data_IF_119549915762
#
_entry.id   IF_119549915762
#
_cell.length_a   1.000
_cell.length_b   1.000
_cell.length_c   1.000
_cell.angle_alpha   90.00
_cell.angle_beta   90.00
_cell.angle_gamma   90.00
#
_symmetry.space_group_name_H-M   'P 1'
#
loop_
_entity.id
_entity.type
_entity.pdbx_description
1 polymer ?
#
# COMPACT_ATOMS: atom_id res chain seq x y z
N UNK A 1 -57.22 46.29 18.67
CA UNK A 1 -58.20 45.44 18.76
C UNK A 1 -59.31 44.98 17.99
N UNK A 2 -59.70 43.52 17.27
CA UNK A 2 -58.67 42.14 18.30
C UNK A 2 -57.62 42.30 17.28
N UNK A 3 -56.99 41.28 16.79
CA UNK A 3 -56.65 39.59 16.93
C UNK A 3 -58.10 38.68 16.71
N UNK A 4 -57.69 36.82 16.24
CA UNK A 4 -58.10 36.56 15.79
C UNK A 4 -59.26 36.18 14.38
N UNK A 5 -59.53 34.60 14.05
CA UNK A 5 -58.49 33.49 13.64
C UNK A 5 -59.47 32.58 13.17
N UNK A 6 -58.76 31.64 11.71
CA UNK A 6 -59.06 30.99 11.26
C UNK A 6 -58.76 30.23 10.12
N UNK A 7 -57.66 29.17 10.32
CA UNK A 7 -58.03 27.76 10.86
C UNK A 7 -58.34 27.14 9.50
N UNK A 8 -57.54 26.33 8.30
CA UNK A 8 -58.09 25.38 7.56
C UNK A 8 -56.37 24.72 7.38
N UNK A 9 -56.84 22.97 7.69
CA UNK A 9 -56.13 22.09 7.84
C UNK A 9 -55.80 21.65 6.33
N UNK A 10 -54.33 21.19 6.01
CA UNK A 10 -54.00 20.61 4.85
C UNK A 10 -52.74 19.56 5.63
N UNK A 11 -53.17 18.14 6.06
CA UNK A 11 -51.97 17.08 6.40
C UNK A 11 -51.30 16.55 4.83
N UNK A 12 -50.32 16.67 5.19
CA UNK A 12 -49.38 16.09 4.47
C UNK A 12 -47.92 15.39 5.35
N UNK A 13 -48.27 14.05 4.99
CA UNK A 13 -47.02 13.38 5.88
C UNK A 13 -46.00 13.70 5.51
N UNK A 14 -44.62 13.57 5.89
CA UNK A 14 -43.40 13.96 5.85
C UNK A 14 -42.81 12.78 6.09
N UNK A 15 -41.73 12.31 4.87
CA UNK A 15 -41.29 10.90 4.62
C UNK A 15 -39.75 11.28 4.72
N UNK A 16 -39.23 10.62 6.37
CA UNK A 16 -37.49 10.60 6.34
C UNK A 16 -36.58 11.51 5.97
N UNK A 17 -36.29 11.62 6.42
CA UNK A 17 -34.87 13.11 6.63
C UNK A 17 -33.75 11.57 6.71
N UNK A 18 -32.52 11.74 5.80
CA UNK A 18 -31.92 11.25 5.94
C UNK A 18 -30.67 11.21 6.12
N UNK A 19 -29.65 11.69 6.98
CA UNK A 19 -27.95 12.36 7.16
C UNK A 19 -27.24 12.13 6.15
N UNK A 20 -27.12 10.98 5.62
CA UNK A 20 -26.17 10.76 4.48
C UNK A 20 -26.31 11.61 3.21
N UNK A 21 -27.57 12.18 2.88
CA UNK A 21 -27.63 12.84 1.67
C UNK A 21 -27.40 14.58 1.91
N UNK A 22 -27.36 14.97 3.11
CA UNK A 22 -26.97 16.36 3.47
C UNK A 22 -25.27 16.40 3.51
N UNK A 23 -24.64 15.67 3.86
CA UNK A 23 -23.19 16.26 3.15
C UNK A 23 -22.83 15.57 1.83
N UNK A 24 -23.39 15.06 0.90
CA UNK A 24 -22.94 14.97 -0.46
C UNK A 24 -23.41 16.01 -1.00
N UNK A 25 -24.77 17.17 -0.70
CA UNK A 25 -25.02 18.20 -1.57
C UNK A 25 -24.24 19.37 -1.24
N UNK A 26 -24.16 19.03 0.13
CA UNK A 26 -22.99 20.31 0.51
C UNK A 26 -21.38 20.41 -0.27
N UNK A 27 -20.70 19.51 -0.04
CA UNK A 27 -19.67 18.94 -1.00
C UNK A 27 -19.56 19.43 -2.60
N UNK A 28 -21.05 19.84 -3.27
CA UNK A 28 -20.96 19.54 -4.45
C UNK A 28 -20.79 20.87 -4.79
N UNK A 29 -21.50 22.04 -4.12
CA UNK A 29 -21.89 23.51 -3.81
C UNK A 29 -20.31 24.23 -3.75
N UNK A 30 -19.34 23.89 -2.76
CA UNK A 30 -18.03 24.21 -2.72
C UNK A 30 -17.08 23.68 -3.28
N UNK A 31 -16.97 22.84 -4.48
CA UNK A 31 -16.44 22.79 -5.70
C UNK A 31 -16.89 23.71 -6.78
N UNK A 32 -18.47 23.77 -6.98
CA UNK A 32 -18.89 24.97 -8.19
C UNK A 32 -18.14 26.29 -7.52
N UNK A 33 -17.81 26.73 -5.99
CA UNK A 33 -17.58 27.96 -5.97
C UNK A 33 -16.17 28.15 -6.64
N UNK A 34 -15.53 27.49 -6.87
CA UNK A 34 -13.79 27.59 -7.21
C UNK A 34 -13.60 27.36 -8.34
N UNK A 35 -14.43 26.95 -9.33
CA UNK A 35 -14.40 27.22 -10.85
C UNK A 35 -14.56 28.34 -11.69
N UNK A 36 -14.84 29.64 -11.20
CA UNK A 36 -15.44 30.84 -11.66
C UNK A 36 -14.66 32.48 -11.32
N UNK A 37 -13.38 32.82 -12.09
CA UNK A 37 -12.80 33.97 -11.82
C UNK A 37 -13.72 35.11 -12.01
N UNK A 38 -13.37 36.23 -11.00
CA UNK A 38 -14.08 37.38 -12.03
C UNK A 38 -13.42 38.08 -12.65
N UNK A 39 -14.22 38.72 -13.98
CA UNK A 39 -13.14 39.59 -14.53
C UNK A 39 -12.66 41.28 -14.01
N UNK A 40 -11.84 41.68 -14.92
CA UNK A 40 -11.13 43.08 -14.58
C UNK A 40 -10.48 43.28 -13.12
N UNK A 41 -9.48 44.08 -13.18
CA UNK A 41 -9.05 45.15 -14.02
C UNK A 41 -7.22 44.92 -13.84
N UNK A 42 -7.13 45.67 -15.45
CA UNK A 42 -5.37 46.17 -15.02
C UNK A 42 -5.50 46.73 -14.21
N UNK A 43 -3.67 46.86 -13.85
CA UNK A 43 -3.23 48.18 -12.93
C UNK A 43 -1.50 47.46 -13.05
N UNK A 44 -0.78 48.56 -13.82
CA UNK A 44 0.39 48.35 -14.11
C UNK A 44 1.16 48.99 -13.01
N UNK A 45 2.11 47.75 -12.42
CA UNK A 45 3.23 47.92 -11.59
C UNK A 45 4.68 48.31 -12.68
N UNK A 46 5.22 49.32 -12.82
CA UNK A 46 6.83 49.15 -13.52
C UNK A 46 7.74 47.76 -13.23
N UNK A 47 7.98 47.17 -14.28
CA UNK A 47 9.08 46.36 -13.84
C UNK A 47 10.38 47.02 -13.54
N UNK A 48 10.77 45.97 -12.85
CA UNK A 48 12.09 46.33 -11.91
C UNK A 48 12.67 45.21 -12.15
N UNK A 49 14.54 45.31 -12.79
CA UNK A 49 14.77 44.49 -13.74
C UNK A 49 16.15 43.81 -12.01
N UNK A 50 16.61 42.80 -12.75
CA UNK A 50 16.98 41.50 -11.75
C UNK A 50 18.86 42.12 -11.64
N UNK A 51 19.25 41.81 -10.65
CA UNK A 51 20.63 42.24 -10.44
C UNK A 51 21.50 41.75 -11.24
N UNK A 52 22.53 42.25 -11.77
CA UNK A 52 23.52 41.29 -12.99
C UNK A 52 25.06 41.12 -11.74
N UNK A 53 24.75 39.85 -12.35
CA UNK A 53 26.50 38.77 -11.66
C UNK A 53 27.37 38.87 -12.60
N UNK A 54 27.97 39.84 -12.16
CA UNK A 54 29.63 39.66 -12.88
C UNK A 54 30.45 38.38 -12.67
N UNK A 55 30.79 37.55 -13.80
CA UNK A 55 31.96 37.03 -13.73
C UNK A 55 33.27 37.39 -13.39
N UNK A 56 33.92 37.18 -12.16
CA UNK A 56 35.75 37.73 -12.11
C UNK A 56 36.11 36.74 -12.47
N UNK A 57 36.30 36.51 -13.69
CA UNK A 57 38.07 35.26 -14.03
C UNK A 57 38.84 35.53 -13.56
N UNK A 58 39.75 34.78 -12.82
CA UNK A 58 41.18 34.47 -12.35
C UNK A 58 41.70 33.01 -12.81
N UNK A 59 42.61 33.10 -14.01
CA UNK A 59 43.71 32.41 -14.44
C UNK A 59 44.93 32.53 -13.81
N UNK A 60 45.82 31.33 -13.65
CA UNK A 60 47.28 31.51 -13.55
C UNK A 60 47.68 30.07 -12.81
N UNK A 61 48.82 29.42 -13.42
CA UNK A 61 49.04 28.99 -14.37
C UNK A 61 48.96 27.74 -14.72
N UNK A 62 49.92 26.75 -16.29
CA UNK A 62 50.57 25.85 -16.35
C UNK A 62 51.31 25.88 -15.88
N UNK A 63 52.42 24.92 -15.48
CA UNK A 63 53.69 24.46 -15.63
C UNK A 63 54.03 22.99 -15.99
N UNK A 64 54.98 22.58 -17.01
CA UNK A 64 55.47 21.06 -17.17
C UNK A 64 56.70 21.15 -16.69
N UNK A 65 57.17 19.94 -15.61
CA UNK A 65 58.40 19.46 -15.98
C UNK A 65 58.64 17.73 -16.41
N UNK A 66 59.52 17.49 -16.34
CA UNK A 66 59.59 15.75 -17.19
C UNK A 66 60.87 15.35 -16.46
N UNK A 67 60.29 14.41 -15.45
CA UNK A 67 61.66 13.25 -15.28
C UNK A 67 61.64 11.95 -14.83
N UNK A 68 62.01 11.21 -14.95
CA UNK A 68 62.11 9.53 -15.36
C UNK A 68 62.03 8.41 -14.18
N UNK A 69 61.67 7.30 -14.14
CA UNK A 69 61.83 6.34 -13.74
C UNK A 69 62.45 6.02 -12.22
N UNK A 70 62.15 4.40 -12.09
CA UNK A 70 62.12 3.30 -12.57
C UNK A 70 60.54 2.65 -11.85
N UNK A 71 60.78 1.36 -12.98
CA UNK A 71 59.64 0.75 -12.80
C UNK A 71 60.54 -0.76 -11.64
N UNK A 72 60.22 -1.60 -10.60
CA UNK A 72 60.59 -2.19 -9.44
C UNK A 72 59.46 -3.39 -9.29
N UNK A 73 59.62 -4.64 -9.43
CA UNK A 73 58.42 -5.86 -9.19
C UNK A 73 58.67 -6.40 -8.51
N UNK A 74 57.75 -6.07 -7.24
CA UNK A 74 57.16 -7.14 -5.96
C UNK A 74 57.45 -8.54 -6.04
N UNK A 75 58.00 -9.36 -5.44
CA UNK A 75 58.07 -10.47 -5.84
C UNK A 75 57.20 -11.51 -5.23
N UNK A 76 56.84 -12.19 -5.47
CA UNK A 76 55.44 -13.42 -5.37
C UNK A 76 55.84 -14.12 -4.30
N UNK A 77 54.79 -14.63 -3.40
CA UNK A 77 54.89 -15.75 -2.32
C UNK A 77 53.75 -16.37 -2.83
N UNK A 78 53.95 -18.16 -2.60
CA UNK A 78 52.82 -18.73 -2.78
C UNK A 78 52.16 -18.64 -1.89
N UNK A 79 50.97 -18.54 -1.99
CA UNK A 79 49.34 -18.89 -0.83
C UNK A 79 49.24 -20.05 -1.01
N UNK A 80 49.11 -21.08 0.12
CA UNK A 80 48.71 -22.15 -0.02
C UNK A 80 47.47 -22.87 -0.12
N UNK A 81 46.75 -23.29 -0.95
CA UNK A 81 45.02 -23.54 -0.95
C UNK A 81 44.36 -24.77 -0.34
N UNK A 82 43.61 -24.19 0.87
CA UNK A 82 43.24 -24.90 2.10
C UNK A 82 42.11 -23.96 2.60
N UNK A 83 41.14 -24.88 3.49
CA UNK A 83 40.04 -24.00 3.75
C UNK A 83 39.02 -23.18 3.17
N UNK A 84 38.63 -23.62 1.69
CA UNK A 84 37.80 -23.43 0.94
C UNK A 84 36.31 -24.49 1.59
N UNK A 85 35.74 -23.59 2.66
CA UNK A 85 34.70 -24.27 3.66
C UNK A 85 33.55 -23.06 3.72
N UNK A 86 32.17 -23.03 3.23
CA UNK A 86 31.37 -21.98 2.38
C UNK A 86 30.74 -21.16 3.44
N UNK A 87 31.70 -19.78 3.58
CA UNK A 87 31.31 -18.60 4.61
C UNK A 87 29.82 -18.13 3.72
N UNK A 88 28.54 -18.72 4.37
CA UNK A 88 27.18 -18.17 4.72
C UNK A 88 27.57 -16.80 4.67
N UNK A 89 26.74 -15.85 4.01
CA UNK A 89 26.89 -14.08 4.33
C UNK A 89 26.04 -13.97 5.81
N UNK A 90 26.65 -13.42 6.57
CA UNK A 90 26.44 -13.29 8.14
C UNK A 90 25.14 -11.94 7.51
N UNK A 91 25.04 -11.25 6.73
CA UNK A 91 23.58 -10.65 6.39
C UNK A 91 22.13 -11.38 6.61
N UNK A 92 22.22 -12.41 5.55
CA UNK A 92 21.02 -13.38 6.10
C UNK A 92 20.97 -13.60 7.39
N UNK A 93 21.41 -14.39 7.96
CA UNK A 93 21.34 -14.27 9.10
C UNK A 93 20.58 -13.53 10.39
N UNK A 94 21.05 -11.99 9.44
CA UNK A 94 21.04 -10.99 10.81
C UNK A 94 19.45 -10.83 10.17
N UNK A 95 19.17 -10.47 8.79
CA UNK A 95 17.97 -10.11 8.08
C UNK A 95 16.77 -11.45 8.95
N UNK A 96 17.21 -12.52 9.01
CA UNK A 96 16.28 -13.40 9.37
C UNK A 96 15.47 -13.38 10.89
N UNK A 97 16.65 -12.79 11.43
CA UNK A 97 16.76 -12.57 13.07
C UNK A 97 16.00 -11.66 13.26
N UNK A 98 16.09 -10.31 12.25
CA UNK A 98 15.59 -9.05 12.70
C UNK A 98 13.85 -8.89 12.43
N UNK A 99 13.68 -10.05 11.44
CA UNK A 99 12.36 -10.69 11.07
C UNK A 99 11.64 -11.33 11.84
N UNK A 100 12.24 -12.06 12.19
CA UNK A 100 11.93 -12.91 13.56
C UNK A 100 11.98 -12.24 15.09
N UNK A 101 12.11 -11.44 15.39
CA UNK A 101 12.09 -10.09 16.11
C UNK A 101 11.30 -9.43 16.01
N UNK A 102 10.69 -8.87 15.08
CA UNK A 102 9.68 -7.68 14.44
C UNK A 102 8.67 -8.64 14.50
N UNK A 103 8.41 -9.42 13.74
CA UNK A 103 7.56 -10.66 13.90
C UNK A 103 6.61 -10.36 15.40
N UNK A 104 7.59 -11.22 16.48
CA UNK A 104 7.02 -11.14 17.92
C UNK A 104 6.67 -9.99 18.45
N UNK A 105 7.74 -8.42 18.25
CA UNK A 105 6.77 -7.04 18.14
C UNK A 105 5.74 -7.14 17.72
N UNK A 106 5.12 -7.32 16.80
CA UNK A 106 3.72 -7.18 16.21
C UNK A 106 2.69 -8.31 16.76
N UNK A 107 3.26 -9.54 16.73
CA UNK A 107 2.72 -10.15 18.07
C UNK A 107 1.97 -9.72 19.25
N UNK A 108 3.04 -9.39 19.81
CA UNK A 108 2.36 -8.26 21.33
C UNK A 108 1.37 -7.61 21.30
N UNK A 109 1.03 -6.99 20.50
CA UNK A 109 0.99 -5.52 19.95
C UNK A 109 -0.85 -5.85 19.53
N UNK A 110 -0.97 -7.03 19.21
CA UNK A 110 -2.38 -7.58 19.02
C UNK A 110 -2.97 -7.47 20.14
N UNK A 111 -4.70 -7.16 19.41
CA UNK A 111 -5.56 -7.61 20.51
C UNK A 111 -6.68 -8.33 20.30
N UNK A 112 -7.12 -9.08 21.47
CA UNK A 112 -7.90 -10.11 21.20
C UNK A 112 -9.63 -9.86 21.83
N UNK A 113 -10.14 -10.67 21.13
CA UNK A 113 -11.72 -10.17 21.22
C UNK A 113 -12.55 -11.46 21.52
N UNK A 114 -12.77 -11.86 22.25
CA UNK A 114 -13.79 -13.10 22.55
C UNK A 114 -15.34 -13.57 22.16
N UNK A 115 -16.34 -14.11 21.39
CA UNK A 115 -17.04 -13.94 21.25
C UNK A 115 -17.47 -13.02 19.94
N UNK A 116 -16.23 -12.68 19.22
CA UNK A 116 -16.66 -11.60 18.30
C UNK A 116 -16.54 -12.34 16.53
N UNK A 117 -17.04 -11.95 15.93
CA UNK A 117 -18.62 -11.40 16.07
C UNK A 117 -19.82 -12.22 16.28
N UNK A 118 -19.30 -13.45 16.22
CA UNK A 118 -20.20 -14.73 17.09
C UNK A 118 -19.42 -15.43 18.09
N UNK A 119 -20.53 -15.40 18.85
CA UNK A 119 -19.77 -16.63 19.96
C UNK A 119 -19.40 -17.59 19.79
N UNK A 120 -18.08 -18.07 20.46
CA UNK A 120 -17.58 -19.14 20.02
C UNK A 120 -16.08 -18.78 18.94
N UNK A 121 -15.91 -17.62 18.43
CA UNK A 121 -14.91 -16.82 17.73
C UNK A 121 -14.33 -16.06 18.87
N UNK A 122 -12.71 -16.07 18.56
CA UNK A 122 -11.99 -15.23 19.44
C UNK A 122 -11.26 -14.27 17.88
N UNK A 123 -11.86 -13.07 18.06
CA UNK A 123 -11.41 -11.92 17.04
C UNK A 123 -9.84 -11.62 17.60
N UNK A 124 -8.44 -11.38 16.39
CA UNK A 124 -7.96 -11.55 16.35
C UNK A 124 -7.95 -9.83 16.01
N UNK A 125 -7.71 -8.59 16.82
CA UNK A 125 -7.62 -7.11 16.03
C UNK A 125 -6.08 -6.48 15.73
N UNK A 126 -5.84 -6.02 14.60
CA UNK A 126 -4.64 -5.53 14.27
C UNK A 126 -4.67 -3.94 14.20
N UNK A 127 -5.80 -2.83 14.41
CA UNK A 127 -5.59 -2.04 14.99
C UNK A 127 -4.65 -1.74 15.64
N UNK A 128 -3.97 -1.87 16.90
CA UNK A 128 -3.41 -1.75 17.48
C UNK A 128 -1.85 -1.58 16.78
N UNK A 129 -2.06 -2.05 15.85
CA UNK A 129 -0.35 -2.21 15.18
C UNK A 129 -0.33 -0.79 14.01
N UNK A 130 -1.03 -0.28 14.06
CA UNK A 130 -1.30 1.25 13.14
C UNK A 130 -1.21 2.22 14.12
N UNK A 131 -2.02 2.01 15.88
CA UNK A 131 -1.74 2.85 16.75
C UNK A 131 -0.79 3.41 17.33
N UNK A 132 0.45 2.61 17.88
CA UNK A 132 1.63 2.93 18.30
C UNK A 132 2.50 3.06 16.97
N UNK A 133 3.31 4.35 17.11
CA UNK A 133 3.76 4.27 15.38
C UNK A 133 5.49 3.76 15.75
N UNK A 134 5.82 3.52 16.67
CA UNK A 134 7.17 2.08 16.99
C UNK A 134 6.78 0.94 16.26
N UNK A 135 5.46 0.35 16.61
CA UNK A 135 5.18 -0.73 16.11
C UNK A 135 4.49 -0.43 14.38
N UNK A 136 3.67 0.30 14.14
CA UNK A 136 3.75 0.86 12.76
C UNK A 136 5.14 1.07 11.92
N UNK A 137 6.27 1.58 12.47
CA UNK A 137 7.36 1.56 12.23
C UNK A 137 7.59 -0.01 11.50
N UNK A 138 7.62 -0.88 12.87
CA UNK A 138 7.96 -1.62 12.64
C UNK A 138 7.53 -3.41 11.29
N UNK A 139 5.76 -3.00 11.50
CA UNK A 139 5.03 -3.00 11.12
C UNK A 139 5.64 -3.52 9.16
N UNK A 140 5.87 -1.94 9.21
CA UNK A 140 6.73 -1.57 7.38
C UNK A 140 7.89 -2.03 7.54
N UNK A 141 8.76 -2.40 8.42
CA UNK A 141 10.08 -2.94 8.39
C UNK A 141 10.21 -4.04 7.67
N UNK A 142 8.95 -5.20 8.91
CA UNK A 142 8.58 -6.50 8.65
C UNK A 142 8.05 -7.34 7.66
N UNK A 143 7.15 -6.19 7.04
CA UNK A 143 6.51 -6.45 5.56
C UNK A 143 7.75 -6.56 4.44
N UNK A 144 8.22 -5.37 4.23
CA UNK A 144 9.18 -5.14 3.56
C UNK A 144 10.87 -6.03 3.80
N UNK A 145 11.32 -6.93 4.68
CA UNK A 145 12.04 -7.72 5.00
C UNK A 145 11.28 -9.08 4.49
N UNK A 146 9.85 -9.28 5.08
CA UNK A 146 9.24 -10.81 4.58
C UNK A 146 8.82 -10.56 3.22
N UNK A 147 8.85 -9.90 1.89
CA UNK A 147 8.58 -9.61 0.87
C UNK A 147 10.26 -9.99 0.11
N UNK A 148 11.16 -8.97 0.72
CA UNK A 148 12.64 -9.65 0.56
C UNK A 148 12.92 -11.12 0.52
N UNK A 149 12.78 -11.77 1.71
CA UNK A 149 13.23 -13.04 1.58
C UNK A 149 11.88 -14.48 1.65
N UNK A 150 10.67 -13.44 1.09
CA UNK A 150 9.66 -14.77 1.01
C UNK A 150 9.33 -14.90 -0.56
N UNK A 151 9.70 -13.93 -1.16
CA UNK A 151 9.56 -14.35 -2.91
C UNK A 151 10.70 -14.10 -3.54
N UNK A 152 11.03 -14.73 -4.64
CA UNK A 152 12.12 -15.34 -5.71
C UNK A 152 12.55 -13.92 -6.46
N UNK A 153 11.22 -13.12 -6.41
CA UNK A 153 11.32 -11.82 -7.24
C UNK A 153 10.67 -11.05 -6.77
N UNK A 154 10.68 -9.43 -6.42
CA UNK A 154 10.01 -8.48 -5.88
C UNK A 154 8.61 -8.49 -7.50
N UNK A 155 7.35 -7.72 -6.90
CA UNK A 155 6.73 -7.26 -7.17
C UNK A 155 7.00 -5.81 -7.92
N UNK A 156 6.48 -5.28 -9.06
CA UNK A 156 6.13 -4.40 -9.86
C UNK A 156 5.14 -3.83 -9.26
N UNK A 157 3.75 -4.30 -8.32
CA UNK A 157 2.61 -3.33 -8.22
C UNK A 157 2.54 -4.30 -6.73
N UNK A 158 1.90 -3.83 -5.71
CA UNK A 158 1.18 -4.22 -4.53
C UNK A 158 -0.26 -3.93 -4.87
N UNK A 159 -1.37 -4.91 -4.88
CA UNK A 159 -2.29 -5.37 -5.17
C UNK A 159 -3.26 -4.97 -3.54
N UNK A 160 -3.71 -3.66 -2.96
CA UNK A 160 -4.69 -3.89 -2.02
C UNK A 160 -5.94 -4.38 -1.96
N UNK A 161 -6.52 -5.15 -1.11
CA UNK A 161 -8.33 -5.69 -1.11
C UNK A 161 -8.92 -4.07 -0.09
N UNK A 162 -10.14 -3.57 -0.39
CA UNK A 162 -10.75 -3.07 0.24
C UNK A 162 -11.68 -3.68 1.39
N UNK A 163 -11.15 -3.27 2.77
CA UNK A 163 -10.79 -1.89 3.24
C UNK A 163 -9.63 -2.12 3.69
N UNK A 164 -8.70 -3.06 4.20
CA UNK A 164 -8.23 -3.38 5.65
C UNK A 164 -6.81 -3.87 4.67
N UNK A 165 -6.45 -4.29 3.55
CA UNK A 165 -5.26 -4.04 2.79
C UNK A 165 -4.40 -2.66 2.26
N UNK A 166 -6.04 -1.83 2.55
CA UNK A 166 -5.11 -0.20 2.41
C UNK A 166 -4.53 0.61 3.40
N UNK A 167 -4.90 -0.37 4.61
CA UNK A 167 -3.76 0.34 5.83
C UNK A 167 -2.48 0.34 5.77
N UNK A 168 -1.88 -1.14 5.42
CA UNK A 168 -0.47 -1.14 5.03
C UNK A 168 0.35 -1.12 3.36
N UNK A 169 -1.23 -1.57 2.46
CA UNK A 169 -0.84 -2.14 1.27
C UNK A 169 0.42 -0.51 0.55
N UNK A 170 -0.18 0.24 0.78
CA UNK A 170 0.73 1.72 0.12
C UNK A 170 1.95 2.13 0.80
N UNK A 171 2.08 1.75 2.10
CA UNK A 171 3.21 1.72 2.69
C UNK A 171 4.05 1.18 2.69
N UNK A 172 4.19 -0.09 1.92
CA UNK A 172 4.97 -1.24 1.56
C UNK A 172 4.49 -0.96 0.53
N UNK A 173 4.16 -0.57 -0.34
CA UNK A 173 4.81 -0.13 -1.52
C UNK A 173 5.69 0.82 -2.33
N UNK A 174 5.48 2.11 -1.28
CA UNK A 174 6.58 2.54 -0.90
C UNK A 174 7.99 2.11 -0.64
N UNK A 175 8.12 1.44 0.90
CA UNK A 175 8.98 1.09 0.47
C UNK A 175 9.92 0.17 0.13
N UNK A 176 9.40 -0.75 -0.95
CA UNK A 176 9.51 -1.51 -1.52
C UNK A 176 10.27 -0.63 -3.33
N UNK A 177 9.73 0.84 -3.74
CA UNK A 177 9.50 0.98 -4.52
C UNK A 177 8.93 0.89 -5.63
N UNK A 178 7.50 0.39 -5.49
CA UNK A 178 6.82 -0.30 -6.54
C UNK A 178 5.17 0.67 -6.47
N UNK A 179 4.56 -0.08 -7.88
CA UNK A 179 3.29 0.33 -7.53
C UNK A 179 2.09 -0.04 -6.69
N UNK A 180 1.39 0.73 -6.63
CA UNK A 180 0.15 0.58 -5.46
C UNK A 180 -1.57 0.53 -6.48
N UNK A 181 -2.35 -0.90 -7.13
CA UNK A 181 -3.23 -0.67 -7.31
C UNK A 181 -4.82 -1.38 -6.31
N UNK A 182 -5.55 -0.43 -6.12
CA UNK A 182 -6.89 -0.72 -5.07
C UNK A 182 -7.70 -1.93 -5.58
N UNK A 183 -7.94 -3.01 -5.30
CA UNK A 183 -9.27 -3.67 -5.35
C UNK A 183 -10.72 -3.07 -4.56
N UNK A 184 -11.34 -2.84 -5.13
CA UNK A 184 -12.33 -1.94 -4.56
C UNK A 184 -14.05 -2.77 -4.63
N UNK A 185 -15.04 -2.58 -3.91
CA UNK A 185 -16.21 -3.14 -3.97
C UNK A 185 -16.88 -2.12 -4.84
N UNK A 186 -18.15 -2.62 -5.69
CA UNK A 186 -18.42 -2.06 -7.17
C UNK A 186 -18.81 -0.92 -6.69
N UNK A 187 -18.92 0.31 -7.79
CA UNK A 187 -18.97 1.73 -7.86
C UNK A 187 -18.20 2.88 -6.66
N UNK A 188 -17.29 2.09 -6.38
CA UNK A 188 -16.02 2.98 -5.61
C UNK A 188 -14.97 3.39 -6.04
N UNK A 189 -14.86 3.01 -7.82
CA UNK A 189 -13.65 3.73 -8.48
C UNK A 189 -14.09 4.23 -9.74
N UNK A 190 -13.76 5.04 -10.09
CA UNK A 190 -13.80 5.89 -11.38
C UNK A 190 -13.42 5.40 -12.69
N UNK A 191 -14.07 5.74 -13.34
CA UNK A 191 -13.46 5.32 -15.33
C UNK A 191 -13.59 3.81 -15.90
N UNK A 192 -12.94 3.42 -16.41
CA UNK A 192 -13.37 2.15 -16.68
C UNK A 192 -12.51 1.20 -15.90
N UNK A 193 -13.29 -0.08 -15.64
CA UNK A 193 -12.81 -0.98 -14.87
C UNK A 193 -13.70 -2.58 -15.11
N UNK A 194 -12.41 -3.46 -14.65
CA UNK A 194 -12.67 -4.81 -14.48
C UNK A 194 -13.59 -5.29 -13.18
N UNK A 195 -14.48 -6.33 -13.54
CA UNK A 195 -15.12 -6.80 -12.44
C UNK A 195 -15.41 -8.37 -12.21
N UNK A 196 -15.26 -8.70 -11.15
CA UNK A 196 -15.28 -10.03 -10.61
C UNK A 196 -16.10 -10.74 -9.46
N UNK A 197 -16.76 -11.05 -9.47
CA UNK A 197 -18.06 -11.59 -8.60
C UNK A 197 -16.95 -12.46 -7.33
N UNK A 198 -17.24 -11.95 -6.25
CA UNK A 198 -17.00 -12.95 -5.14
C UNK A 198 -18.30 -13.49 -3.83
N UNK A 199 -18.20 -14.63 -3.71
CA UNK A 199 -19.82 -15.28 -2.41
C UNK A 199 -19.34 -14.79 -1.48
N UNK A 200 -20.62 -14.53 -0.92
CA UNK A 200 -20.29 -14.19 0.63
C UNK A 200 -21.39 -15.77 1.01
N UNK A 201 -22.05 -15.66 2.52
CA UNK A 201 -22.65 -16.69 3.39
C UNK A 201 -23.81 -16.44 2.59
N UNK A 202 -24.25 -15.02 1.95
CA UNK A 202 -25.49 -14.78 1.62
C UNK A 202 -25.70 -13.83 0.50
N UNK A 203 -25.50 -14.49 -0.64
CA UNK A 203 -25.55 -13.90 -2.24
C UNK A 203 -23.90 -13.54 -2.18
N UNK A 204 -23.83 -12.72 -3.31
CA UNK A 204 -22.51 -12.01 -3.84
C UNK A 204 -22.67 -10.78 -3.61
N UNK A 205 -20.81 -10.37 -3.94
CA UNK A 205 -21.14 -8.96 -4.27
C UNK A 205 -19.71 -8.76 -5.26
N UNK A 206 -19.61 -8.17 -6.03
CA UNK A 206 -18.55 -7.84 -7.13
C UNK A 206 -17.70 -6.38 -6.61
N UNK A 207 -16.06 -7.33 -6.57
CA UNK A 207 -14.75 -6.09 -6.76
C UNK A 207 -15.06 -5.68 -8.35
N UNK A 208 -13.91 -4.77 -7.84
CA UNK A 208 -13.76 -3.85 -9.31
C UNK A 208 -11.92 -3.03 -9.31
N UNK A 209 -11.39 -3.10 -10.41
CA UNK A 209 -10.13 -2.82 -10.34
C UNK A 209 -10.09 -2.05 -11.37
N UNK A 210 -9.50 -0.85 -12.07
CA UNK A 210 -9.31 0.09 -12.96
C UNK A 210 -8.67 -0.57 -14.18
N UNK A 211 -9.39 -0.21 -15.57
CA UNK A 211 -8.50 -1.03 -16.57
C UNK A 211 -6.75 -0.66 -16.73
N UNK A 212 -6.37 0.11 -16.23
CA UNK A 212 -4.83 0.62 -16.28
C UNK A 212 -4.09 0.74 -15.10
N UNK A 213 -4.83 -0.01 -14.29
CA UNK A 213 -4.04 -0.14 -12.70
C UNK A 213 -3.16 -1.18 -13.16
N UNK A 214 -3.27 -2.24 -14.06
CA UNK A 214 -1.98 -3.16 -14.11
C UNK A 214 -1.38 -3.37 -15.23
N UNK A 215 -0.44 -3.71 -15.63
CA UNK A 215 -0.12 -3.60 -17.24
C UNK A 215 0.09 -5.34 -17.13
N UNK A 216 -0.24 -5.45 -19.26
CA UNK A 216 0.45 -7.38 -18.87
C UNK A 216 1.76 -7.69 -18.43
N UNK A 217 1.93 -8.92 -17.96
CA UNK A 217 3.64 -9.34 -17.16
C UNK A 217 4.00 -8.15 -16.38
N UNK A 218 3.72 -7.61 -15.63
CA UNK A 218 3.91 -7.20 -14.54
C UNK A 218 3.59 -8.06 -13.50
N UNK A 219 4.82 -8.44 -12.40
CA UNK A 219 4.87 -8.61 -11.64
C UNK A 219 3.81 -8.66 -9.88
N UNK A 220 2.61 -9.44 -9.73
CA UNK A 220 1.76 -8.52 -8.45
C UNK A 220 2.05 -9.48 -7.25
N UNK A 221 1.97 -8.45 -6.15
CA UNK A 221 1.64 -9.04 -4.92
C UNK A 221 0.29 -8.54 -4.47
N UNK A 222 -0.70 -9.26 -4.01
CA UNK A 222 -1.70 -9.53 -3.55
C UNK A 222 -1.69 -9.30 -1.89
N UNK A 223 -2.24 -8.26 -1.55
CA UNK A 223 -2.40 -8.01 0.14
C UNK A 223 -3.66 -7.81 0.79
N UNK A 224 -4.11 -8.13 1.75
CA UNK A 224 -4.89 -7.86 2.83
C UNK A 224 -4.73 -8.38 4.35
N UNK A 225 -5.55 -7.99 4.89
CA UNK A 225 -5.09 -8.49 6.56
C UNK A 225 -5.36 -9.48 6.73
N UNK A 226 -6.61 -10.67 6.40
CA UNK A 226 -6.84 -11.62 7.56
C UNK A 226 -7.40 -12.69 6.09
N UNK A 227 -6.50 -13.68 5.94
CA UNK A 227 -7.41 -14.65 5.06
C UNK A 227 -8.35 -15.42 6.01
N UNK A 228 -9.50 -15.87 5.84
CA UNK A 228 -10.30 -16.22 5.84
C UNK A 228 -10.92 -17.34 4.84
N UNK A 229 -12.01 -17.60 4.11
CA UNK A 229 -11.91 -18.70 2.75
C UNK A 229 -11.46 -18.59 1.86
N UNK A 230 -10.33 -17.73 1.57
CA UNK A 230 -9.68 -17.44 0.48
C UNK A 230 -10.60 -16.57 -0.60
N UNK A 231 -11.81 -16.21 -0.50
CA UNK A 231 -12.65 -16.22 -1.12
C UNK A 231 -12.57 -14.43 -2.32
N UNK A 232 -12.69 -13.43 -1.13
CA UNK A 232 -11.71 -12.22 -1.77
C UNK A 232 -10.58 -12.03 -2.16
N UNK A 233 -9.29 -12.71 -1.57
CA UNK A 233 -8.14 -13.18 -2.01
C UNK A 233 -8.36 -13.89 -3.76
N UNK A 234 -9.07 -14.31 -3.91
CA UNK A 234 -9.28 -15.10 -5.59
C UNK A 234 -9.72 -14.37 -6.20
N UNK A 235 -10.82 -13.68 -5.56
CA UNK A 235 -11.43 -12.50 -6.77
C UNK A 235 -10.59 -11.45 -7.42
N UNK A 236 -9.37 -11.09 -6.31
CA UNK A 236 -8.55 -9.88 -6.71
C UNK A 236 -7.79 -10.38 -7.57
N UNK A 237 -7.65 -11.71 -7.57
CA UNK A 237 -6.61 -12.71 -8.47
C UNK A 237 -7.03 -12.77 -9.90
N UNK A 238 -8.85 -12.77 -9.99
CA UNK A 238 -9.17 -13.23 -10.90
C UNK A 238 -9.30 -11.70 -11.98
N UNK A 239 -9.38 -10.50 -11.34
CA UNK A 239 -9.05 -9.48 -11.81
C UNK A 239 -7.76 -8.79 -12.09
N UNK A 240 -6.75 -9.22 -11.63
CA UNK A 240 -5.37 -9.28 -11.48
C UNK A 240 -5.23 -9.78 -13.13
N UNK A 241 -5.25 -11.15 -13.16
CA UNK A 241 -5.44 -11.86 -14.43
C UNK A 241 -6.30 -11.35 -15.37
N UNK A 242 -7.48 -10.67 -15.75
CA UNK A 242 -8.11 -9.78 -16.77
C UNK A 242 -7.14 -9.09 -17.38
N UNK A 243 -6.11 -8.11 -16.49
CA UNK A 243 -5.44 -7.57 -17.23
C UNK A 243 -4.09 -8.12 -17.30
N UNK A 244 -4.16 -9.20 -17.09
CA UNK A 244 -2.45 -10.04 -17.59
C UNK A 244 -1.62 -9.53 -16.79
N UNK A 245 -1.75 -9.23 -15.43
CA UNK A 245 -0.29 -9.21 -14.19
C UNK A 245 -0.43 -11.02 -14.09
N UNK A 246 0.91 -11.13 -13.72
CA UNK A 246 1.53 -12.21 -13.28
C UNK A 246 1.31 -12.19 -11.72
N UNK A 247 0.83 -13.00 -11.00
CA UNK A 247 0.57 -12.86 -9.21
C UNK A 247 1.96 -13.57 -8.62
N UNK A 248 2.75 -13.08 -8.40
CA UNK A 248 3.75 -13.88 -7.61
C UNK A 248 3.47 -14.90 -6.27
N UNK A 249 2.59 -14.34 -5.82
CA UNK A 249 1.97 -14.47 -4.35
C UNK A 249 1.13 -14.01 -3.85
N UNK A 250 0.34 -14.14 -2.89
CA UNK A 250 -0.48 -13.49 -1.94
C UNK A 250 0.18 -13.07 -0.29
N UNK A 251 -0.13 -12.43 0.65
CA UNK A 251 0.92 -12.02 1.86
C UNK A 251 -0.69 -11.40 2.80
N UNK A 252 -0.63 -12.02 3.91
CA UNK A 252 -1.69 -11.45 4.91
C UNK A 252 -0.63 -11.44 5.99
N UNK A 253 -1.72 -10.66 7.12
CA UNK A 253 -0.99 -10.39 8.38
C UNK A 253 -1.34 -11.71 9.45
N UNK A 254 -2.77 -12.43 9.14
CA UNK A 254 -2.95 -13.55 9.87
C UNK A 254 -3.83 -14.26 8.83
N UNK A 255 -4.18 -15.22 9.65
CA UNK A 255 -5.22 -16.56 8.84
C UNK A 255 -6.04 -17.05 9.90
N UNK A 256 -7.32 -17.44 9.89
CA UNK A 256 -8.31 -17.88 10.75
C UNK A 256 -8.17 -19.32 9.79
N UNK A 257 -7.85 -20.18 11.36
CA UNK A 257 -7.66 -21.37 11.38
C UNK A 257 -9.05 -22.53 11.09
N UNK A 258 -8.82 -23.81 10.43
CA UNK A 258 -10.39 -24.20 9.56
C UNK A 258 -10.79 -23.61 8.73
N UNK A 259 -10.64 -22.79 8.17
CA UNK A 259 -11.13 -21.83 6.56
C UNK A 259 -10.78 -22.66 5.44
N UNK A 260 -9.70 -22.78 5.72
CA UNK A 260 -9.10 -23.60 4.56
C UNK A 260 -8.34 -22.48 3.45
N UNK A 261 -8.35 -21.18 3.90
CA UNK A 261 -8.18 -20.02 3.12
C UNK A 261 -7.02 -20.16 1.78
N UNK A 262 -6.07 -21.12 1.75
CA UNK A 262 -4.65 -21.43 1.10
C UNK A 262 -5.39 -22.11 -0.19
N UNK A 263 -5.92 -23.13 0.28
CA UNK A 263 -6.53 -23.89 -0.80
C UNK A 263 -7.42 -23.81 -1.52
N UNK A 264 -8.00 -22.84 -1.66
CA UNK A 264 -8.90 -21.74 -2.79
C UNK A 264 -7.66 -20.98 -3.11
N UNK A 265 -6.67 -20.01 -3.13
CA UNK A 265 -5.65 -19.59 -4.05
C UNK A 265 -4.93 -20.35 -4.72
N UNK A 266 -4.78 -21.88 -4.72
CA UNK A 266 -3.94 -22.84 -5.40
C UNK A 266 -2.12 -22.83 -5.08
N UNK A 267 -1.83 -23.04 -6.09
CA UNK A 267 -0.16 -23.58 -6.12
C UNK A 267 0.36 -21.94 -6.24
N UNK A 268 0.11 -20.97 -5.95
CA UNK A 268 0.33 -19.65 -5.80
C UNK A 268 0.58 -19.30 -4.76
N UNK A 269 2.38 -18.91 -4.33
CA UNK A 269 2.88 -18.86 -3.01
C UNK A 269 1.95 -17.54 -2.04
N UNK A 270 1.44 -18.30 -1.05
CA UNK A 270 0.77 -17.21 -0.17
C UNK A 270 1.58 -17.47 1.17
N UNK A 271 1.90 -16.25 2.28
CA UNK A 271 2.30 -15.96 3.34
C UNK A 271 1.36 -15.54 4.13
N UNK A 272 1.53 -16.00 5.71
CA UNK A 272 1.41 -15.28 6.50
C UNK A 272 2.42 -14.82 7.40
N UNK A 273 1.80 -13.74 7.63
CA UNK A 273 3.13 -12.73 8.44
C UNK A 273 3.09 -13.10 9.91
N UNK A 274 1.59 -13.35 10.50
CA UNK A 274 2.08 -14.15 12.10
C UNK A 274 1.37 -15.08 11.81
N UNK A 275 1.67 -16.48 11.75
CA UNK A 275 0.92 -17.55 12.18
C UNK A 275 1.30 -18.01 13.49
N UNK A 276 -0.05 -18.65 13.73
CA UNK A 276 -0.07 -18.95 15.26
C UNK A 276 -0.74 -17.52 16.37
N UNK A 277 -1.03 -16.73 15.63
CA UNK A 277 -1.69 -15.18 16.18
C UNK A 277 -3.15 -14.88 16.31
#
# INVERSE_FOLDING_TARGET
TPLLSLTHSHTLDSPGFDPKNFFCQLRYILILSLSNPPQKTFLTLPFLPPPLFTMSTEQIPVSNDASQAPINPLAAHPVSPQDAQGRQPASSSAASSELASGKMKLKGALRHFADFPIKGIDFVDIMPLFLDPTVHHALGEVLELQVKEGFETLPDVIVGLDARGFLFGPGMALRLGTGFAPVRKQGKLPGPCVTAEYQKEYGSDFFQMQQDAIKPGQKVLIVDDIIATGGSAKAAADLVKKLGGDIIGYLFILEIPGLNGREKLGDTKTVILLEDA
#
